data_IF_241091509259
#
_entry.id   IF_241091509259
#
_cell.length_a   1.000
_cell.length_b   1.000
_cell.length_c   1.000
_cell.angle_alpha   90.00
_cell.angle_beta   90.00
_cell.angle_gamma   90.00
#
_symmetry.space_group_name_H-M   'P 1'
#
loop_
_entity.id
_entity.type
_entity.pdbx_description
1 polymer ?
#
# COMPACT_ATOMS: atom_id res chain seq x y z
N UNK A 1 46.60 -9.56 65.40
CA UNK A 1 47.12 -9.97 64.68
C UNK A 1 46.75 -11.09 64.41
N UNK A 2 45.43 -11.92 63.94
CA UNK A 2 44.61 -13.45 64.02
C UNK A 2 44.21 -14.04 62.66
N UNK A 3 44.95 -14.78 61.81
CA UNK A 3 44.33 -15.09 60.96
C UNK A 3 43.70 -16.20 61.31
N UNK A 4 42.85 -16.42 61.00
CA UNK A 4 41.53 -17.97 60.76
C UNK A 4 41.56 -18.27 59.53
N UNK A 5 42.20 -19.64 59.26
CA UNK A 5 42.09 -20.18 58.22
C UNK A 5 40.96 -20.97 58.19
N UNK A 6 39.88 -21.29 57.40
CA UNK A 6 38.48 -21.70 57.35
C UNK A 6 39.34 -23.21 56.43
N UNK A 7 38.96 -24.19 56.89
CA UNK A 7 38.92 -25.61 56.51
C UNK A 7 37.88 -26.18 55.86
N UNK A 8 37.70 -26.74 54.58
CA UNK A 8 36.64 -26.92 53.44
C UNK A 8 37.04 -28.52 53.37
N UNK A 9 35.55 -29.29 53.76
CA UNK A 9 36.05 -30.58 53.42
C UNK A 9 34.87 -31.23 52.31
N UNK A 10 35.92 -31.85 51.77
CA UNK A 10 35.08 -32.29 50.04
C UNK A 10 33.79 -32.87 50.81
N UNK A 11 33.18 -32.78 50.01
CA UNK A 11 31.70 -33.88 49.58
C UNK A 11 31.80 -34.37 48.92
N UNK A 12 31.32 -35.81 48.77
CA UNK A 12 31.11 -37.11 48.01
C UNK A 12 29.79 -37.06 47.26
N UNK A 13 29.77 -36.73 46.19
CA UNK A 13 28.90 -36.99 45.13
C UNK A 13 28.71 -38.29 44.57
N UNK A 14 27.67 -38.60 44.99
CA UNK A 14 26.97 -39.81 44.48
C UNK A 14 26.24 -39.57 43.18
N UNK A 15 26.78 -39.77 42.04
CA UNK A 15 26.29 -39.64 40.55
C UNK A 15 25.04 -41.05 40.60
N UNK A 16 24.29 -40.77 40.43
CA UNK A 16 23.07 -41.83 39.95
C UNK A 16 22.76 -41.33 38.31
N UNK A 17 23.09 -42.53 37.37
CA UNK A 17 23.27 -42.58 36.07
C UNK A 17 21.58 -42.63 35.63
N UNK A 18 20.99 -41.71 35.16
CA UNK A 18 19.56 -41.59 34.76
C UNK A 18 19.49 -41.83 33.04
N UNK A 19 19.29 -42.54 32.27
CA UNK A 19 19.34 -42.39 31.00
C UNK A 19 18.15 -41.46 30.75
N UNK A 20 18.45 -40.94 30.02
CA UNK A 20 17.38 -39.46 29.71
C UNK A 20 17.06 -39.92 28.02
N UNK A 21 15.96 -40.79 28.03
CA UNK A 21 15.69 -41.35 26.60
C UNK A 21 15.19 -39.75 25.64
N UNK A 22 16.06 -39.12 24.71
CA UNK A 22 15.63 -37.82 24.61
C UNK A 22 14.42 -38.17 23.37
N UNK A 23 13.30 -37.48 23.18
CA UNK A 23 12.19 -37.79 22.94
C UNK A 23 12.07 -35.79 22.39
N UNK A 24 12.43 -36.33 20.67
CA UNK A 24 12.53 -34.95 19.89
C UNK A 24 11.01 -34.80 19.45
N UNK A 25 10.83 -33.73 20.45
CA UNK A 25 9.52 -33.15 19.89
C UNK A 25 9.82 -31.89 18.77
N UNK A 26 9.51 -32.41 17.89
CA UNK A 26 9.30 -31.37 16.38
C UNK A 26 8.77 -30.36 16.87
N UNK A 27 9.00 -29.40 17.01
CA UNK A 27 8.75 -28.25 17.13
C UNK A 27 7.88 -27.51 15.97
N UNK A 28 6.86 -28.20 15.59
CA UNK A 28 6.40 -27.32 14.33
C UNK A 28 5.78 -26.19 15.03
N UNK A 29 6.75 -24.88 14.74
CA UNK A 29 6.08 -23.45 14.95
C UNK A 29 5.30 -23.45 13.82
N UNK A 30 3.50 -22.87 14.07
CA UNK A 30 3.28 -22.24 12.98
C UNK A 30 3.24 -20.89 12.43
N UNK A 31 3.65 -21.18 11.16
CA UNK A 31 4.26 -19.69 10.86
C UNK A 31 2.96 -19.27 10.51
N UNK A 32 2.78 -17.88 11.17
CA UNK A 32 1.63 -17.21 11.31
C UNK A 32 2.32 -16.39 9.47
N UNK A 33 1.78 -17.03 8.42
CA UNK A 33 1.55 -16.06 7.17
C UNK A 33 1.15 -14.95 8.31
N UNK A 34 1.40 -14.05 7.49
CA UNK A 34 0.51 -12.63 7.89
C UNK A 34 -0.19 -12.67 6.39
N UNK A 35 -1.23 -13.53 6.44
CA UNK A 35 -1.83 -12.54 4.71
C UNK A 35 -2.55 -11.43 4.72
N UNK A 36 -1.76 -10.72 4.62
CA UNK A 36 -1.90 -9.09 4.04
C UNK A 36 -2.00 -9.47 2.13
N UNK A 37 -2.84 -8.99 2.14
CA UNK A 37 -3.53 -9.12 0.69
C UNK A 37 -4.15 -9.99 -0.09
N UNK A 38 -4.67 -10.91 0.51
CA UNK A 38 -6.00 -12.08 -0.42
C UNK A 38 -7.19 -11.00 -0.30
N UNK A 39 -7.55 -9.94 -1.06
CA UNK A 39 -8.40 -9.39 -1.65
C UNK A 39 -8.27 -9.98 -3.03
N UNK A 40 -9.03 -11.22 -3.30
CA UNK A 40 -9.06 -11.48 -4.79
C UNK A 40 -9.92 -10.36 -5.34
N UNK A 41 -9.37 -9.76 -5.88
CA UNK A 41 -10.33 -9.13 -7.38
C UNK A 41 -10.43 -10.45 -8.16
N UNK A 42 -11.40 -10.19 -8.60
CA UNK A 42 -12.24 -11.00 -9.80
C UNK A 42 -11.39 -11.04 -10.70
N UNK A 43 -10.85 -11.93 -10.80
CA UNK A 43 -9.44 -12.13 -12.13
C UNK A 43 -10.54 -11.51 -13.24
N UNK A 44 -9.62 -10.85 -14.29
CA UNK A 44 -10.56 -10.55 -15.27
C UNK A 44 -11.37 -11.17 -16.23
N UNK A 45 -11.26 -12.34 -16.09
CA UNK A 45 -11.41 -13.76 -16.46
C UNK A 45 -13.43 -13.72 -16.29
N UNK A 46 -14.00 -13.24 -14.99
CA UNK A 46 -14.90 -13.17 -14.06
C UNK A 46 -15.82 -12.06 -13.89
N UNK A 47 -15.01 -10.86 -15.06
CA UNK A 47 -16.26 -9.80 -14.76
C UNK A 47 -16.91 -10.51 -16.30
N UNK A 48 -18.71 -9.72 -15.74
CA UNK A 48 -19.59 -9.63 -16.32
C UNK A 48 -19.27 -8.80 -17.77
N UNK A 49 -19.72 -8.02 -18.95
CA UNK A 49 -19.76 -7.70 -20.08
C UNK A 49 -20.20 -6.03 -19.45
N UNK A 50 -21.30 -5.97 -18.63
CA UNK A 50 -21.61 -4.57 -17.73
C UNK A 50 -20.43 -3.94 -16.88
N UNK A 51 -19.39 -4.94 -16.08
CA UNK A 51 -18.53 -4.53 -15.11
C UNK A 51 -17.19 -4.34 -15.86
N UNK A 52 -17.07 -4.83 -17.22
CA UNK A 52 -15.66 -4.63 -18.10
C UNK A 52 -16.47 -3.19 -18.53
N UNK A 53 -17.41 -2.66 -19.09
CA UNK A 53 -17.71 -1.42 -19.58
C UNK A 53 -17.67 -0.46 -18.49
N UNK A 54 -18.20 -0.95 -17.36
CA UNK A 54 -18.11 0.14 -16.40
C UNK A 54 -17.16 0.63 -15.98
N UNK A 55 -15.87 -0.65 -15.96
CA UNK A 55 -14.06 -0.79 -15.91
C UNK A 55 -13.75 0.21 -16.68
N UNK A 56 -13.93 0.44 -17.79
CA UNK A 56 -13.65 0.60 -19.18
C UNK A 56 -13.77 2.13 -18.71
N UNK A 57 -15.09 2.34 -18.44
CA UNK A 57 -15.71 4.24 -19.15
C UNK A 57 -14.89 4.62 -17.46
N UNK A 58 -15.24 4.04 -16.46
CA UNK A 58 -14.18 5.06 -15.63
C UNK A 58 -12.27 5.32 -16.06
N UNK A 59 -12.04 4.09 -16.87
CA UNK A 59 -10.74 4.82 -17.27
C UNK A 59 -10.57 5.79 -18.26
N UNK A 60 -11.80 5.47 -18.79
CA UNK A 60 -12.06 6.92 -19.30
C UNK A 60 -12.22 8.03 -19.24
N UNK A 61 -12.90 8.24 -18.31
CA UNK A 61 -13.27 9.74 -17.89
C UNK A 61 -11.86 9.91 -16.87
N UNK A 62 -11.30 8.72 -16.20
CA UNK A 62 -10.07 9.60 -15.57
C UNK A 62 -8.75 9.86 -16.55
N UNK A 63 -8.54 9.77 -17.83
CA UNK A 63 -7.95 9.65 -19.00
C UNK A 63 -8.42 11.19 -18.90
N UNK A 64 -9.83 11.41 -19.30
CA UNK A 64 -10.12 12.65 -19.48
C UNK A 64 -10.15 13.91 -18.91
N UNK A 65 -10.51 13.48 -17.48
CA UNK A 65 -10.28 14.45 -16.56
C UNK A 65 -8.52 15.08 -16.13
N UNK A 66 -7.49 14.25 -16.13
CA UNK A 66 -6.39 13.97 -15.73
C UNK A 66 -5.49 14.61 -17.31
N UNK A 67 -5.99 14.79 -18.61
CA UNK A 67 -4.99 14.86 -19.35
C UNK A 67 -4.72 16.24 -19.17
N UNK A 68 -4.90 17.05 -18.61
CA UNK A 68 -4.30 18.33 -18.65
C UNK A 68 -2.64 18.61 -17.16
N UNK A 69 -2.69 17.31 -16.68
CA UNK A 69 -1.84 16.85 -15.54
C UNK A 69 -0.72 15.91 -16.34
N UNK A 70 -0.57 15.59 -17.71
CA UNK A 70 0.76 15.69 -18.41
C UNK A 70 1.92 16.44 -18.01
N UNK A 71 1.56 17.56 -17.46
CA UNK A 71 2.26 18.50 -17.31
C UNK A 71 2.25 18.50 -15.51
N UNK A 72 3.03 18.28 -14.88
CA UNK A 72 2.75 18.30 -13.31
C UNK A 72 2.72 19.84 -12.87
N UNK A 73 3.43 20.80 -13.53
CA UNK A 73 2.69 21.98 -12.89
C UNK A 73 1.28 22.78 -13.23
N UNK A 74 0.59 21.95 -14.11
CA UNK A 74 -0.58 22.25 -14.38
C UNK A 74 -1.38 21.85 -12.81
N UNK A 75 -1.04 20.43 -12.32
CA UNK A 75 -1.19 19.81 -11.41
C UNK A 75 -1.17 20.63 -9.76
N UNK A 76 0.36 20.60 -9.95
CA UNK A 76 0.75 21.56 -9.03
C UNK A 76 -0.11 23.18 -8.54
N UNK A 77 -0.68 23.69 -9.95
CA UNK A 77 -1.47 24.92 -10.00
C UNK A 77 -2.62 24.74 -9.59
N UNK A 78 -3.09 23.19 -9.58
CA UNK A 78 -4.31 22.93 -9.11
C UNK A 78 -4.55 22.62 -7.41
N UNK A 79 -3.63 22.42 -6.86
CA UNK A 79 -3.53 22.27 -5.59
C UNK A 79 -3.44 20.83 -5.27
N UNK A 80 -2.25 20.28 -5.84
CA UNK A 80 -2.03 18.95 -5.75
C UNK A 80 -0.57 18.94 -5.43
N UNK A 81 0.21 18.26 -4.89
CA UNK A 81 1.61 18.66 -4.17
C UNK A 81 2.03 17.00 -3.81
N UNK A 82 3.30 16.66 -3.93
CA UNK A 82 3.54 15.49 -3.64
C UNK A 82 3.45 15.17 -1.94
N UNK A 83 3.49 14.22 -1.93
CA UNK A 83 2.73 13.27 -0.90
C UNK A 83 4.09 12.21 -0.72
N UNK A 84 4.22 11.50 0.91
CA UNK A 84 5.14 10.28 0.97
C UNK A 84 6.41 9.66 -0.57
N UNK A 85 6.60 10.87 -1.02
CA UNK A 85 8.20 10.48 -1.74
C UNK A 85 7.61 9.54 -3.25
N UNK A 86 8.51 9.00 -3.48
CA UNK A 86 8.11 7.78 -4.52
C UNK A 86 7.69 6.38 -3.44
N UNK A 87 6.68 5.82 -3.85
CA UNK A 87 6.15 4.64 -3.02
C UNK A 87 6.41 2.99 -3.65
N UNK A 88 7.40 2.50 -3.08
CA UNK A 88 7.73 1.00 -3.84
C UNK A 88 7.57 -0.26 -2.74
N UNK A 89 7.69 -0.97 -3.30
CA UNK A 89 7.38 -2.18 -2.56
C UNK A 89 8.53 -3.52 -3.02
N UNK A 90 9.17 -4.28 -1.70
CA UNK A 90 10.11 -4.75 -2.50
C UNK A 90 10.21 -5.90 -3.31
N UNK A 91 8.49 -6.54 -3.67
CA UNK A 91 8.28 -7.23 -4.60
C UNK A 91 7.44 -7.31 -5.62
N UNK A 92 7.10 -6.13 -5.27
CA UNK A 92 5.44 -5.62 -5.86
C UNK A 92 5.46 -4.52 -6.74
N UNK A 93 6.86 -4.50 -7.29
CA UNK A 93 7.04 -2.70 -8.29
C UNK A 93 6.74 -1.63 -7.37
N UNK A 94 6.53 -0.61 -7.79
CA UNK A 94 6.19 0.16 -6.80
C UNK A 94 4.58 1.13 -7.21
N UNK A 95 4.12 2.11 -6.69
CA UNK A 95 2.81 2.79 -6.66
C UNK A 95 2.40 4.29 -7.50
N UNK A 96 4.37 4.79 -7.19
CA UNK A 96 4.65 5.95 -7.72
C UNK A 96 4.75 7.33 -6.65
N UNK A 97 4.66 8.36 -7.35
CA UNK A 97 4.96 9.63 -6.68
C UNK A 97 3.50 10.05 -6.77
N UNK A 98 2.57 9.92 -5.33
CA UNK A 98 1.38 10.60 -5.17
C UNK A 98 1.69 12.04 -4.95
N UNK A 99 0.79 12.95 -5.97
CA UNK A 99 0.42 14.60 -5.88
C UNK A 99 -0.70 14.35 -5.72
N UNK A 100 -1.16 14.62 -3.57
CA UNK A 100 -2.50 14.80 -3.39
C UNK A 100 -2.91 16.32 -3.04
N UNK A 101 -4.11 16.43 -3.93
CA UNK A 101 -5.17 17.70 -3.54
C UNK A 101 -5.57 17.40 -1.99
N UNK A 102 -5.41 18.17 -1.12
CA UNK A 102 -5.74 17.77 -0.20
C UNK A 102 -6.78 18.57 0.33
N UNK A 103 -6.99 19.28 -0.79
CA UNK A 103 -8.94 19.97 -0.09
C UNK A 103 -9.55 19.19 -0.60
N UNK A 104 -9.34 18.23 -1.65
CA UNK A 104 -10.40 17.25 -2.39
C UNK A 104 -10.15 15.99 -1.00
N UNK A 105 -9.49 15.73 -0.44
CA UNK A 105 -9.42 14.51 0.48
C UNK A 105 -10.35 14.98 1.79
N UNK A 106 -10.35 16.15 1.87
CA UNK A 106 -10.95 16.95 2.98
C UNK A 106 -12.48 17.18 3.02
N UNK A 107 -12.81 17.20 1.67
CA UNK A 107 -14.54 17.02 1.53
C UNK A 107 -14.46 15.61 1.80
N UNK A 108 -14.27 14.94 1.65
CA UNK A 108 -14.43 12.94 1.99
C UNK A 108 -15.79 12.60 1.02
N UNK A 109 -15.42 13.52 -0.50
CA UNK A 109 -16.31 12.67 -1.63
C UNK A 109 -15.79 12.08 -2.58
N UNK A 110 -16.39 11.23 -3.42
CA UNK A 110 -15.83 10.70 -4.42
C UNK A 110 -16.53 10.95 -5.64
N UNK A 111 -16.09 11.57 -6.53
CA UNK A 111 -16.27 12.04 -8.15
C UNK A 111 -15.27 11.29 -8.93
N UNK A 112 -15.29 10.60 -9.69
CA UNK A 112 -14.78 10.04 -10.99
C UNK A 112 -14.08 11.18 -11.82
N UNK A 113 -14.51 12.74 -11.93
CA UNK A 113 -13.44 13.25 -12.56
C UNK A 113 -12.87 14.41 -11.56
N UNK A 114 -12.64 13.98 -10.38
CA UNK A 114 -12.08 14.75 -9.13
C UNK A 114 -11.22 13.63 -8.69
N UNK A 115 -10.39 12.74 -8.98
CA UNK A 115 -9.36 11.90 -8.41
C UNK A 115 -8.55 12.97 -7.19
N UNK A 116 -8.78 12.89 -5.61
CA UNK A 116 -7.85 13.37 -5.00
C UNK A 116 -6.41 13.20 -4.86
N UNK A 117 -6.06 12.28 -5.89
CA UNK A 117 -4.44 12.29 -6.29
C UNK A 117 -4.33 11.84 -7.46
N UNK A 118 -2.89 12.37 -8.29
CA UNK A 118 -2.51 12.30 -9.38
C UNK A 118 -1.34 11.71 -9.50
N UNK A 119 -0.95 10.60 -10.25
CA UNK A 119 0.00 9.67 -10.02
C UNK A 119 1.12 9.68 -11.06
N UNK A 120 2.48 9.96 -10.77
CA UNK A 120 3.72 10.04 -11.71
C UNK A 120 4.54 9.03 -11.39
N UNK A 121 5.37 8.62 -12.60
CA UNK A 121 6.53 7.99 -12.40
C UNK A 121 7.39 8.61 -12.92
N UNK A 122 8.74 8.82 -11.79
CA UNK A 122 9.96 9.44 -12.25
C UNK A 122 10.54 8.65 -13.32
N UNK A 123 11.12 9.66 -14.48
CA UNK A 123 12.15 9.08 -15.90
C UNK A 123 13.17 9.56 -15.57
N UNK A 124 14.05 9.00 -16.66
CA UNK A 124 15.67 8.94 -16.48
C UNK A 124 15.76 10.54 -17.05
N UNK A 125 15.45 11.04 -17.72
CA UNK A 125 15.27 12.96 -18.20
C UNK A 125 15.17 13.34 -16.91
N UNK A 126 14.97 12.85 -15.81
CA UNK A 126 14.33 13.99 -14.67
C UNK A 126 12.79 14.45 -14.69
N UNK A 127 12.02 14.43 -15.52
CA UNK A 127 10.80 14.31 -16.18
C UNK A 127 9.69 13.65 -15.15
N UNK A 128 8.71 14.19 -15.10
CA UNK A 128 7.20 12.85 -14.38
C UNK A 128 6.40 12.64 -15.55
N UNK A 129 6.10 11.45 -15.29
CA UNK A 129 5.06 10.80 -16.13
C UNK A 129 3.88 10.90 -15.31
N UNK A 130 2.88 10.87 -16.06
CA UNK A 130 1.63 10.95 -15.53
C UNK A 130 1.58 9.14 -15.99
N UNK A 131 1.00 8.09 -14.51
CA UNK A 131 0.73 7.06 -14.93
C UNK A 131 -0.80 6.66 -14.43
N UNK A 132 -1.40 7.07 -13.86
CA UNK A 132 -2.60 6.52 -13.30
C UNK A 132 -3.35 8.08 -12.38
N UNK A 133 -4.58 7.35 -11.41
CA UNK A 133 -4.88 8.52 -10.66
C UNK A 133 -5.57 7.55 -9.15
N UNK A 134 -5.70 8.07 -8.03
CA UNK A 134 -6.22 7.33 -7.22
C UNK A 134 -7.15 8.30 -6.41
N UNK A 135 -8.46 7.45 -5.86
CA UNK A 135 -9.29 8.17 -5.08
C UNK A 135 -9.16 7.70 -3.75
N UNK A 136 -9.44 8.30 -2.68
CA UNK A 136 -8.76 8.71 -1.55
C UNK A 136 -9.80 9.23 -0.56
N UNK A 137 -10.56 8.59 0.33
CA UNK A 137 -11.39 9.07 1.60
C UNK A 137 -11.16 8.49 2.85
N UNK A 138 -10.97 9.50 4.09
CA UNK A 138 -10.60 8.42 5.29
C UNK A 138 -11.89 8.05 5.76
N UNK A 139 -11.89 6.86 6.62
CA UNK A 139 -12.85 6.03 6.55
C UNK A 139 -13.90 6.36 7.37
N UNK A 140 -12.98 7.16 8.80
CA UNK A 140 -13.98 7.83 9.61
C UNK A 140 -14.84 8.70 9.52
N UNK A 141 -14.68 9.55 8.51
CA UNK A 141 -15.46 10.65 7.47
C UNK A 141 -16.27 9.91 6.50
N UNK A 142 -16.14 8.83 6.26
CA UNK A 142 -16.98 8.34 5.23
C UNK A 142 -18.35 7.34 5.89
N UNK A 143 -17.67 6.51 6.77
CA UNK A 143 -18.58 5.83 7.48
C UNK A 143 -19.56 6.48 8.12
N UNK A 144 -19.35 7.57 8.58
CA UNK A 144 -20.22 8.43 9.30
C UNK A 144 -21.24 8.71 8.65
N UNK A 145 -21.09 9.05 7.49
CA UNK A 145 -22.29 9.77 6.33
C UNK A 145 -22.56 8.41 5.30
N UNK A 146 -21.85 7.47 5.23
CA UNK A 146 -22.23 6.20 3.85
C UNK A 146 -22.77 4.50 4.82
N UNK A 147 -23.48 4.23 4.30
CA UNK A 147 -23.43 2.54 4.80
C UNK A 147 -22.36 1.52 3.83
N UNK A 148 -21.61 1.07 4.31
CA UNK A 148 -20.23 0.71 3.35
C UNK A 148 -19.85 0.96 2.66
N UNK A 149 -18.44 0.24 1.97
CA UNK A 149 -17.42 1.03 1.62
C UNK A 149 -17.46 1.87 0.65
N UNK A 150 -16.56 2.67 -0.25
CA UNK A 150 -17.18 3.39 -1.38
C UNK A 150 -16.85 2.35 -2.61
N UNK A 151 -17.26 2.75 -3.42
CA UNK A 151 -17.78 2.40 -4.70
C UNK A 151 -17.48 3.47 -5.91
N UNK A 152 -16.53 3.30 -6.74
CA UNK A 152 -17.15 3.64 -8.06
C UNK A 152 -16.74 3.23 -9.22
N UNK A 153 -18.20 3.11 -10.30
CA UNK A 153 -18.19 2.52 -11.36
C UNK A 153 -18.45 1.08 -11.12
N UNK A 154 -18.80 0.63 -9.98
CA UNK A 154 -18.75 -0.90 -10.21
C UNK A 154 -17.06 -1.21 -9.54
N UNK A 155 -16.44 -0.29 -9.48
CA UNK A 155 -15.18 -0.76 -8.55
C UNK A 155 -14.87 -0.24 -7.41
N UNK A 156 -14.84 -1.30 -6.00
CA UNK A 156 -14.94 -1.10 -4.75
C UNK A 156 -13.47 -0.64 -4.35
N UNK A 157 -13.31 -0.01 -3.08
CA UNK A 157 -11.97 0.83 -2.63
C UNK A 157 -11.55 -0.32 -2.12
N UNK A 158 -10.61 -0.32 -1.88
CA UNK A 158 -9.42 -0.89 -0.84
C UNK A 158 -9.30 -0.55 0.76
N UNK A 159 -9.23 -1.15 1.47
CA UNK A 159 -9.47 -0.10 2.89
C UNK A 159 -7.77 -0.59 3.60
N UNK A 160 -7.64 0.52 4.17
CA UNK A 160 -5.97 0.74 4.72
C UNK A 160 -6.30 1.13 6.67
N UNK A 161 -6.09 -0.13 7.15
CA UNK A 161 -6.17 0.32 9.00
C UNK A 161 -5.09 1.18 9.04
N UNK A 162 -5.58 1.57 10.54
CA UNK A 162 -4.18 2.57 10.60
C UNK A 162 -3.71 1.42 12.24
N UNK A 163 -2.29 1.31 12.28
CA UNK A 163 -1.39 2.32 11.61
C UNK A 163 -1.13 1.97 10.44
N UNK A 164 -0.77 2.48 9.54
CA UNK A 164 -0.35 2.35 7.85
C UNK A 164 1.10 3.10 7.91
N UNK A 165 1.56 2.51 6.48
CA UNK A 165 2.90 3.14 5.88
C UNK A 165 3.07 4.30 5.75
N UNK A 166 1.82 4.91 5.64
CA UNK A 166 1.59 6.69 5.19
C UNK A 166 1.38 7.31 6.05
N UNK A 167 1.87 6.87 7.55
CA UNK A 167 1.07 7.62 8.73
C UNK A 167 -0.60 8.70 8.78
N UNK A 168 -1.08 8.00 8.04
CA UNK A 168 -2.26 7.92 7.46
C UNK A 168 -3.12 7.74 8.76
N UNK A 169 -4.23 7.85 9.18
CA UNK A 169 -5.74 7.57 9.58
C UNK A 169 -6.50 6.68 8.81
N UNK A 170 -7.00 5.41 9.36
CA UNK A 170 -7.72 4.43 7.97
C UNK A 170 -8.11 4.93 7.39
N UNK A 171 -8.21 4.48 5.90
CA UNK A 171 -8.79 5.41 4.86
C UNK A 171 -8.98 4.24 3.77
N UNK A 172 -10.21 4.22 3.05
CA UNK A 172 -10.56 3.80 1.58
C UNK A 172 -9.82 4.33 0.69
N UNK A 173 -9.14 3.32 -0.53
CA UNK A 173 -8.31 3.89 -1.67
C UNK A 173 -8.58 3.47 -3.20
N UNK A 174 -8.87 3.59 -4.18
CA UNK A 174 -8.82 2.88 -5.31
C UNK A 174 -7.97 3.75 -6.38
N UNK A 175 -7.20 2.82 -6.82
CA UNK A 175 -5.80 3.05 -7.76
C UNK A 175 -6.75 2.83 -9.03
N UNK A 176 -6.27 3.70 -10.12
CA UNK A 176 -6.96 3.62 -11.27
C UNK A 176 -5.65 3.52 -12.04
N UNK A 177 -4.98 2.76 -13.14
CA UNK A 177 -3.78 2.92 -13.84
C UNK A 177 -4.23 3.09 -15.89
N UNK A 178 -4.68 4.51 -15.70
CA UNK A 178 -5.20 5.13 -16.83
C UNK A 178 -3.86 5.73 -17.84
N UNK A 179 -3.02 5.57 -17.19
CA UNK A 179 -2.07 5.65 -18.12
C UNK A 179 -0.98 5.11 -18.41
N UNK A 180 -1.12 4.28 -17.75
CA UNK A 180 0.00 3.30 -17.80
C UNK A 180 -0.33 1.77 -17.36
N UNK A 181 -0.55 0.63 -18.87
CA UNK A 181 -1.18 -0.50 -18.58
C UNK A 181 -0.65 -1.51 -17.53
N UNK A 182 -0.82 -1.55 -16.10
CA UNK A 182 -0.99 -2.62 -15.34
C UNK A 182 -1.09 -4.24 -15.58
N UNK A 183 -0.49 -4.75 -15.56
CA UNK A 183 0.01 -6.31 -15.65
C UNK A 183 -1.40 -7.01 -15.05
N UNK A 184 -1.41 -6.50 -13.31
CA UNK A 184 -2.14 -6.93 -12.88
C UNK A 184 -3.36 -6.74 -12.68
N UNK A 185 -3.75 -5.79 -13.98
CA UNK A 185 -5.46 -5.47 -13.54
C UNK A 185 -5.33 -3.36 -13.54
N UNK A 186 -6.11 -3.01 -14.01
CA UNK A 186 -6.65 -1.60 -14.02
C UNK A 186 -6.50 -0.79 -12.61
N UNK A 187 -7.29 -1.06 -11.55
CA UNK A 187 -7.78 -1.37 -10.08
C UNK A 187 -7.09 -1.84 -9.08
N UNK A 188 -5.64 -2.55 -9.51
CA UNK A 188 -4.87 -2.42 -8.25
C UNK A 188 -3.71 -1.64 -7.96
N UNK A 189 -3.72 -2.01 -6.56
CA UNK A 189 -2.78 -0.90 -6.20
C UNK A 189 -0.93 -0.80 -5.96
N UNK A 190 -0.76 -1.55 -6.48
CA UNK A 190 1.04 -2.15 -7.17
C UNK A 190 0.95 -2.22 -8.84
N UNK A 191 1.96 -1.65 -9.32
CA UNK A 191 2.73 -2.14 -11.02
C UNK A 191 3.72 -2.16 -10.65
N UNK A 192 3.62 -3.55 -11.32
CA UNK A 192 5.03 -4.44 -11.40
C UNK A 192 6.56 -3.64 -12.37
N UNK A 193 5.63 -3.34 -13.33
CA UNK A 193 6.90 -2.20 -14.17
C UNK A 193 6.83 -0.33 -14.06
N UNK A 194 6.30 0.19 -12.37
CA UNK A 194 6.80 1.04 -12.15
C UNK A 194 8.04 1.41 -11.02
N UNK A 195 8.88 1.88 -11.13
CA UNK A 195 9.94 2.05 -10.30
C UNK A 195 10.00 3.64 -9.98
N UNK A 196 11.10 3.23 -8.89
CA UNK A 196 10.95 4.95 -8.12
C UNK A 196 12.57 5.32 -8.30
N UNK A 197 13.26 4.02 -9.18
CA UNK A 197 15.10 4.00 -9.29
C UNK A 197 15.29 5.94 -9.90
N UNK A 198 14.82 6.64 -10.37
CA UNK A 198 14.66 7.64 -11.02
C UNK A 198 14.15 9.12 -10.44
N UNK A 199 13.64 8.27 -9.19
CA UNK A 199 13.13 9.41 -8.32
C UNK A 199 14.60 10.19 -7.25
N UNK A 200 14.88 11.55 -7.04
CA UNK A 200 15.55 12.44 -6.49
C UNK A 200 14.80 12.94 -5.40
N UNK A 201 14.80 13.01 -3.92
CA UNK A 201 14.06 14.00 -3.17
C UNK A 201 14.59 15.34 -3.53
N UNK A 202 15.46 15.43 -3.83
CA UNK A 202 16.25 16.88 -3.62
C UNK A 202 15.73 18.36 -5.23
N UNK A 203 15.03 16.99 -5.82
CA UNK A 203 14.50 17.92 -7.05
C UNK A 203 13.07 18.12 -7.14
N UNK A 204 12.82 17.89 -6.12
CA UNK A 204 10.95 17.80 -6.39
C UNK A 204 10.64 18.64 -5.11
#
# INVERSE_FOLDING_TARGET
MSTTEIRTTPVKSNYLRYSLLALSMLSVCPRLSLAQDAHTHMTEQNQTAEQKRRANELIKIVRQSTDRYKDVSVAEADGYALQFGCVSGPDSGAMGLHYVNQTLVNRGEVDATHPQIVIYEPTADGSLRLIGADYLVLADAWDKKKQGPPELMGQLFHYFEAPNRFGLPAFYTLHVWAWKGNPNGAFVNWHPNVSCEQFNPQSH
#
